data_IF_657876789241
#
_entry.id   IF_657876789241
#
_cell.length_a   1.000
_cell.length_b   1.000
_cell.length_c   1.000
_cell.angle_alpha   90.00
_cell.angle_beta   90.00
_cell.angle_gamma   90.00
#
_symmetry.space_group_name_H-M   'P 1'
#
loop_
_entity.id
_entity.type
_entity.pdbx_description
1 polymer ?
#
# COMPACT_ATOMS: atom_id res chain seq x y z
N UNK A 1 37.47 -7.85 52.10
CA UNK A 1 36.74 -8.50 51.63
C UNK A 1 36.63 -7.60 50.68
N UNK A 2 37.27 -7.95 49.28
CA UNK A 2 37.52 -7.31 48.04
C UNK A 2 36.05 -6.61 47.22
N UNK A 3 35.96 -5.58 46.74
CA UNK A 3 34.66 -4.58 45.97
C UNK A 3 34.91 -5.43 44.44
N UNK A 4 34.12 -5.78 44.22
CA UNK A 4 34.00 -6.53 42.54
C UNK A 4 33.68 -5.19 41.66
N UNK A 5 35.04 -5.22 40.72
CA UNK A 5 34.80 -4.09 39.88
C UNK A 5 33.77 -4.48 39.15
N UNK A 6 32.91 -4.09 38.93
CA UNK A 6 31.84 -4.13 37.67
C UNK A 6 32.47 -3.55 36.25
N UNK A 7 32.91 -4.76 35.52
CA UNK A 7 32.99 -4.62 33.37
C UNK A 7 32.05 -4.05 33.26
N UNK A 8 31.52 -2.70 32.68
CA UNK A 8 31.18 -1.79 31.63
C UNK A 8 31.16 -2.61 30.07
N UNK A 9 29.84 -3.68 30.01
CA UNK A 9 30.05 -3.95 28.94
C UNK A 9 30.25 -2.92 27.65
N UNK A 10 30.96 -3.51 26.77
CA UNK A 10 30.75 -2.36 25.37
C UNK A 10 29.91 -3.19 24.82
N UNK A 11 29.21 -2.67 24.39
CA UNK A 11 28.12 -2.75 23.45
C UNK A 11 28.33 -2.11 22.02
N UNK A 12 29.14 -2.97 21.11
CA UNK A 12 29.68 -2.40 19.94
C UNK A 12 28.11 -2.38 19.17
N UNK A 13 28.49 -1.05 18.07
CA UNK A 13 27.42 -0.86 17.15
C UNK A 13 27.01 -1.93 15.86
N UNK A 14 26.10 -2.23 15.73
CA UNK A 14 25.41 -3.30 15.09
C UNK A 14 25.77 -2.89 13.74
N UNK A 15 25.96 -3.23 12.73
CA UNK A 15 26.59 -3.24 11.48
C UNK A 15 24.89 -3.20 10.71
N UNK A 16 24.53 -1.90 9.54
CA UNK A 16 24.15 -1.49 9.08
C UNK A 16 23.46 -2.22 7.80
N UNK A 17 23.59 -3.51 7.87
CA UNK A 17 23.97 -4.49 6.74
C UNK A 17 22.55 -5.51 6.75
N UNK A 18 21.51 -4.97 7.83
CA UNK A 18 20.36 -6.08 7.87
C UNK A 18 19.43 -6.40 6.66
N UNK A 19 19.80 -7.15 6.12
CA UNK A 19 19.07 -7.49 4.30
C UNK A 19 17.83 -7.46 5.01
N UNK A 20 16.71 -7.30 4.20
CA UNK A 20 15.25 -7.02 4.12
C UNK A 20 15.06 -8.66 3.72
N UNK A 21 15.35 -9.90 4.47
CA UNK A 21 15.07 -11.42 4.30
C UNK A 21 13.23 -11.40 4.54
N UNK A 22 12.17 -10.69 4.14
CA UNK A 22 11.08 -11.42 4.17
C UNK A 22 10.50 -11.58 2.83
N UNK A 23 10.79 -12.86 2.92
CA UNK A 23 10.52 -14.18 1.84
C UNK A 23 9.35 -14.12 2.13
N UNK A 24 8.51 -13.06 2.51
CA UNK A 24 6.78 -13.46 2.24
C UNK A 24 6.78 -12.86 0.64
N UNK A 25 6.30 -14.05 0.24
CA UNK A 25 6.15 -13.55 -1.79
C UNK A 25 4.73 -12.61 -1.87
N UNK A 26 5.63 -11.42 -1.95
CA UNK A 26 4.83 -10.31 -2.79
C UNK A 26 4.31 -10.72 -3.94
N UNK A 27 3.27 -11.09 -3.72
CA UNK A 27 1.83 -11.12 -4.89
C UNK A 27 1.85 -9.52 -5.18
N UNK A 28 3.16 -9.16 -5.92
CA UNK A 28 2.60 -7.80 -7.08
C UNK A 28 1.50 -8.07 -7.87
N UNK A 29 1.02 -8.99 -8.39
CA UNK A 29 -0.22 -9.25 -9.05
C UNK A 29 -1.34 -9.15 -8.84
N UNK A 30 -1.79 -9.99 -7.34
CA UNK A 30 -2.98 -9.07 -6.42
C UNK A 30 -3.09 -7.84 -6.40
N UNK A 31 -2.26 -7.04 -6.28
CA UNK A 31 -1.62 -5.78 -5.99
C UNK A 31 -2.78 -4.61 -6.79
N UNK A 32 -2.87 -4.52 -8.39
CA UNK A 32 -3.44 -3.57 -8.79
C UNK A 32 -5.01 -3.63 -9.09
N UNK A 33 -5.17 -4.94 -9.07
CA UNK A 33 -7.20 -5.93 -9.06
C UNK A 33 -7.56 -4.65 -7.85
N UNK A 34 -7.19 -5.18 -6.31
CA UNK A 34 -7.73 -4.66 -5.18
C UNK A 34 -7.26 -3.45 -5.28
N UNK A 35 -6.43 -2.37 -5.72
CA UNK A 35 -6.20 -1.47 -5.67
C UNK A 35 -7.46 -0.63 -6.27
N UNK A 36 -7.36 -1.16 -7.81
CA UNK A 36 -8.79 -0.47 -8.57
C UNK A 36 -10.04 -0.85 -8.15
N UNK A 37 -10.14 -1.69 -7.35
CA UNK A 37 -11.38 -2.06 -7.03
C UNK A 37 -11.89 -1.19 -5.62
N UNK A 38 -10.49 -0.58 -4.85
CA UNK A 38 -10.73 0.57 -4.08
C UNK A 38 -11.22 1.86 -4.63
N UNK A 39 -10.73 2.38 -5.83
CA UNK A 39 -10.63 3.12 -6.60
C UNK A 39 -12.25 3.37 -7.14
N UNK A 40 -12.52 2.22 -7.28
CA UNK A 40 -14.52 2.15 -7.92
C UNK A 40 -15.03 2.20 -6.61
N UNK A 41 -14.95 1.62 -5.50
CA UNK A 41 -15.57 1.95 -4.28
C UNK A 41 -15.91 3.12 -3.95
N UNK A 42 -14.45 3.57 -3.97
CA UNK A 42 -15.04 5.30 -3.21
C UNK A 42 -14.95 6.70 -4.54
N UNK A 43 -15.78 5.96 -5.74
CA UNK A 43 -15.54 7.17 -6.83
C UNK A 43 -14.68 7.93 -7.19
N UNK A 44 -13.15 7.27 -7.08
CA UNK A 44 -12.49 8.11 -7.41
C UNK A 44 -12.30 9.34 -6.70
N UNK A 45 -12.93 9.35 -5.44
CA UNK A 45 -12.84 10.69 -4.11
C UNK A 45 -11.47 10.23 -3.64
N UNK A 46 -11.03 11.64 -3.23
CA UNK A 46 -10.11 11.37 -2.16
C UNK A 46 -10.71 11.74 -0.39
N UNK A 47 -10.37 10.53 0.27
CA UNK A 47 -11.07 10.30 1.09
C UNK A 47 -10.72 11.36 2.44
N UNK A 48 -9.95 12.21 2.40
CA UNK A 48 -8.98 13.63 2.75
C UNK A 48 -10.53 14.53 2.18
N UNK A 49 -9.96 15.24 1.30
CA UNK A 49 -10.22 16.21 0.85
C UNK A 49 -11.27 16.42 0.07
N UNK A 50 -12.10 15.30 -0.33
CA UNK A 50 -12.90 15.13 -1.27
C UNK A 50 -13.10 15.23 -2.87
N UNK A 51 -12.07 15.46 -3.24
CA UNK A 51 -11.18 16.26 -4.68
C UNK A 51 -11.77 15.10 -5.79
N UNK A 52 -11.97 15.20 -6.82
CA UNK A 52 -12.27 14.52 -7.40
C UNK A 52 -10.63 13.91 -8.15
N UNK A 53 -10.37 12.64 -8.41
CA UNK A 53 -9.22 11.80 -8.96
C UNK A 53 -9.26 11.34 -10.28
N UNK A 54 -8.34 11.00 -10.75
CA UNK A 54 -8.32 10.38 -12.32
C UNK A 54 -7.66 9.10 -11.87
N UNK A 55 -7.79 7.91 -12.50
CA UNK A 55 -6.88 6.86 -12.41
C UNK A 55 -5.68 7.04 -12.86
N UNK A 56 -5.35 7.95 -14.15
CA UNK A 56 -4.25 8.68 -14.21
C UNK A 56 -3.74 9.61 -14.86
N UNK A 57 -2.51 10.00 -15.01
CA UNK A 57 -1.87 11.03 -15.77
C UNK A 57 -1.94 11.86 -14.13
N UNK A 58 -1.96 13.87 -14.83
CA UNK A 58 -1.65 14.14 -13.42
C UNK A 58 -3.24 14.16 -12.94
N UNK A 59 -3.01 14.25 -11.53
CA UNK A 59 -4.24 14.44 -10.64
C UNK A 59 -4.79 12.73 -10.34
N UNK A 60 -3.48 12.09 -10.58
CA UNK A 60 -4.19 10.40 -11.00
C UNK A 60 -4.42 10.21 -9.06
N UNK A 61 -4.88 9.54 -8.69
CA UNK A 61 -5.57 8.81 -7.60
C UNK A 61 -4.32 8.07 -6.93
N UNK A 62 -4.13 7.95 -5.89
CA UNK A 62 -2.76 7.07 -5.16
C UNK A 62 -4.07 6.19 -3.63
N UNK A 63 -3.53 5.51 -3.21
CA UNK A 63 -3.88 4.37 -2.20
C UNK A 63 -3.04 4.69 -0.86
N UNK A 64 -4.13 5.18 0.22
CA UNK A 64 -2.83 5.24 1.42
C UNK A 64 -3.45 4.52 2.17
N UNK A 65 -2.80 3.38 3.27
CA UNK A 65 -3.12 2.94 4.47
C UNK A 65 -3.58 3.69 5.51
N UNK A 66 -4.42 2.92 5.60
CA UNK A 66 -5.22 3.93 7.08
C UNK A 66 -4.29 3.95 8.69
N UNK A 67 -4.33 2.43 8.16
CA UNK A 67 -3.23 2.24 9.33
C UNK A 67 -1.84 2.37 8.49
N UNK A 68 -0.49 2.85 9.10
CA UNK A 68 0.73 2.63 7.85
C UNK A 68 1.56 1.67 7.68
N UNK A 69 2.03 1.50 6.88
CA UNK A 69 3.17 -0.08 6.66
C UNK A 69 4.00 -0.12 7.80
N UNK A 70 4.67 0.82 7.95
CA UNK A 70 5.89 1.29 9.01
C UNK A 70 4.99 0.80 10.55
N UNK A 71 3.76 0.98 10.54
CA UNK A 71 2.87 0.33 12.12
C UNK A 71 2.92 -1.03 11.76
N UNK A 72 2.65 -1.94 11.04
CA UNK A 72 2.33 -3.22 10.73
C UNK A 72 0.94 -3.26 9.83
N UNK A 73 0.37 -1.99 9.13
CA UNK A 73 -0.68 -2.29 8.67
C UNK A 73 -0.56 -2.93 7.31
N UNK A 74 -2.00 -3.66 6.94
CA UNK A 74 -1.97 -4.98 5.89
C UNK A 74 -2.17 -4.15 4.58
N UNK A 75 -1.67 -4.64 3.61
CA UNK A 75 -2.43 -4.14 2.10
C UNK A 75 -3.86 -4.71 1.68
N UNK A 76 -5.03 -4.56 1.98
CA UNK A 76 -5.48 -5.03 2.16
C UNK A 76 -6.70 -4.32 1.83
N UNK A 77 -8.33 -4.30 1.44
CA UNK A 77 -9.37 -3.51 0.73
C UNK A 77 -9.73 -2.37 2.22
N UNK A 78 -10.25 -3.23 3.39
CA UNK A 78 -10.22 -2.66 4.37
C UNK A 78 -9.21 -1.47 5.36
N UNK A 79 -8.10 -1.56 4.90
CA UNK A 79 -6.83 -0.67 5.56
C UNK A 79 -6.13 0.31 4.02
N UNK A 80 -7.42 -0.01 3.10
CA UNK A 80 -6.78 1.08 1.81
C UNK A 80 -7.88 2.07 1.44
N UNK A 81 -7.78 3.39 1.47
CA UNK A 81 -8.56 3.98 0.59
C UNK A 81 -7.95 5.09 -0.61
N UNK A 82 -8.79 5.64 -1.21
CA UNK A 82 -8.23 6.69 -2.42
C UNK A 82 -7.90 7.52 -1.60
N UNK A 83 -6.80 8.40 -2.35
CA UNK A 83 -6.57 9.95 -1.66
C UNK A 83 -5.25 10.32 -2.82
N UNK A 84 -5.87 11.85 -2.55
CA UNK A 84 -4.48 12.73 -3.75
C UNK A 84 -3.61 12.36 -3.36
N UNK A 85 -2.26 12.55 -4.12
CA UNK A 85 -0.99 12.77 -3.62
C UNK A 85 -0.74 13.56 -2.64
N UNK A 86 -0.95 15.06 -2.40
CA UNK A 86 -0.92 16.10 -1.34
C UNK A 86 -1.54 15.59 -0.38
N UNK A 87 -2.46 15.09 0.10
CA UNK A 87 -2.97 14.86 1.12
C UNK A 87 -2.64 13.09 1.86
N UNK A 88 -2.35 12.47 0.81
CA UNK A 88 -1.56 11.19 0.91
C UNK A 88 -0.19 11.51 1.46
N UNK A 89 0.85 12.69 1.19
CA UNK A 89 2.35 13.17 1.78
C UNK A 89 1.92 13.75 2.90
N UNK A 90 1.00 14.86 3.32
CA UNK A 90 0.78 15.39 4.28
C UNK A 90 0.58 14.03 5.86
N UNK A 91 -0.22 13.12 5.62
CA UNK A 91 -0.47 12.03 6.24
C UNK A 91 0.47 11.14 6.81
N UNK A 92 1.54 11.53 5.48
CA UNK A 92 2.90 10.38 6.15
C UNK A 92 4.19 11.34 6.99
N UNK A 93 3.75 13.01 7.30
CA UNK A 93 4.23 13.62 7.99
C UNK A 93 3.66 14.16 9.08
N UNK A 94 2.20 14.50 9.30
CA UNK A 94 1.70 15.33 10.37
C UNK A 94 0.55 14.10 10.33
N UNK A 95 -0.14 13.49 11.83
CA UNK A 95 -1.91 13.14 12.12
C UNK A 95 -2.65 13.88 11.31
N UNK A 96 -3.03 13.56 10.87
CA UNK A 96 -4.73 13.87 9.85
C UNK A 96 -5.78 13.80 11.22
N UNK A 97 -6.32 14.67 11.63
CA UNK A 97 -7.49 14.94 12.51
C UNK A 97 -8.17 13.37 12.48
N UNK A 98 -8.23 13.02 13.86
CA UNK A 98 -9.31 11.44 14.06
C UNK A 98 -10.43 11.86 13.13
N UNK A 99 -11.33 13.06 13.07
CA UNK A 99 -12.49 13.00 12.06
C UNK A 99 -11.97 12.43 10.57
N UNK A 100 -11.24 12.50 9.91
CA UNK A 100 -10.67 12.28 9.02
C UNK A 100 -10.36 10.55 8.42
N UNK A 101 -9.04 10.64 9.38
CA UNK A 101 -9.25 8.84 10.11
C UNK A 101 -10.24 7.86 10.34
N UNK A 102 -11.31 8.37 10.97
CA UNK A 102 -12.67 7.84 11.01
C UNK A 102 -13.61 7.98 9.98
N UNK A 103 -13.64 8.64 9.48
CA UNK A 103 -14.47 8.81 7.84
C UNK A 103 -13.72 7.73 7.06
N UNK A 104 -12.37 7.54 6.81
CA UNK A 104 -11.89 6.99 6.06
C UNK A 104 -11.61 5.29 6.23
N UNK A 105 -11.73 5.11 7.87
CA UNK A 105 -12.27 3.58 8.35
C UNK A 105 -13.41 3.15 7.95
N UNK A 106 -14.44 4.26 7.48
CA UNK A 106 -15.59 3.83 7.67
C UNK A 106 -15.99 3.62 5.93
N UNK A 107 -15.45 4.52 4.62
CA UNK A 107 -15.15 4.32 3.47
C UNK A 107 -14.50 2.54 3.34
N UNK A 108 -13.23 2.59 4.18
CA UNK A 108 -12.76 1.19 4.13
C UNK A 108 -13.45 -0.04 4.10
N UNK A 109 -14.96 0.02 5.24
CA UNK A 109 -15.07 -1.05 4.97
C UNK A 109 -16.47 -1.36 4.71
N UNK A 110 -16.42 -0.60 3.14
CA UNK A 110 -17.40 -0.88 2.09
C UNK A 110 -17.22 -1.64 1.58
N UNK A 111 -17.90 -2.80 0.84
CA UNK A 111 -17.52 -3.53 0.03
C UNK A 111 -16.24 -3.24 -1.02
N UNK A 112 -15.85 -4.48 -2.11
CA UNK A 112 -14.96 -3.69 -2.83
C UNK A 112 -15.87 -4.86 -3.59
N UNK A 113 -16.11 -4.34 -5.36
CA UNK A 113 -16.33 -5.17 -5.99
C UNK A 113 -15.03 -5.40 -7.32
N UNK A 114 -14.66 -6.77 -6.92
CA UNK A 114 -13.07 -7.44 -7.74
C UNK A 114 -13.29 -7.46 -8.89
N UNK A 115 -14.83 -7.54 -9.58
CA UNK A 115 -14.83 -7.63 -11.01
C UNK A 115 -14.91 -6.19 -11.44
N UNK A 116 -15.36 -5.10 -11.05
CA UNK A 116 -15.16 -4.10 -11.71
C UNK A 116 -13.80 -3.81 -11.25
N UNK A 117 -13.05 -3.80 -10.16
CA UNK A 117 -11.54 -3.56 -9.79
C UNK A 117 -10.13 -4.09 -11.17
N UNK A 118 -10.48 -5.25 -11.45
CA UNK A 118 -10.43 -6.24 -12.54
C UNK A 118 -10.40 -5.37 -13.89
N UNK A 119 -11.85 -5.15 -14.44
CA UNK A 119 -12.24 -4.20 -15.44
C UNK A 119 -11.52 -2.94 -15.74
N UNK A 120 -11.53 -1.91 -14.45
CA UNK A 120 -10.96 -1.25 -14.30
C UNK A 120 -9.27 -1.01 -14.51
N UNK A 121 -8.65 -2.03 -14.03
CA UNK A 121 -7.19 -2.67 -13.95
C UNK A 121 -7.00 -3.10 -15.47
N UNK A 122 -7.69 -3.32 -16.48
CA UNK A 122 -7.41 -3.73 -17.20
C UNK A 122 -7.35 -2.81 -18.29
N UNK A 123 -8.30 -2.22 -18.51
CA UNK A 123 -8.71 -0.87 -18.89
C UNK A 123 -7.35 0.19 -19.26
N UNK A 124 -6.81 0.61 -17.61
CA UNK A 124 -5.58 1.60 -17.75
C UNK A 124 -4.55 1.01 -17.32
N UNK A 125 -4.39 -0.50 -16.84
CA UNK A 125 -3.11 -1.14 -16.50
C UNK A 125 -2.78 -2.30 -17.36
N UNK A 126 -3.06 -2.50 -18.86
CA UNK A 126 -2.82 -3.63 -19.29
C UNK A 126 -1.60 -4.42 -19.84
N UNK A 127 -1.05 -3.68 -19.70
CA UNK A 127 0.74 -4.17 -19.97
C UNK A 127 0.98 -5.00 -18.05
N UNK A 128 -0.02 -5.15 -17.29
CA UNK A 128 0.22 -5.61 -16.34
C UNK A 128 -0.32 -7.38 -16.17
N UNK A 129 -1.37 -7.45 -17.48
CA UNK A 129 -2.14 -8.81 -17.80
C UNK A 129 -1.40 -9.53 -19.04
N UNK A 130 -0.07 -8.62 -19.59
CA UNK A 130 0.16 -9.30 -20.35
C UNK A 130 1.18 -11.08 -19.81
N UNK A 131 0.73 -12.28 -20.14
CA UNK A 131 1.04 -13.42 -20.00
C UNK A 131 2.65 -12.97 -21.04
N UNK A 132 4.04 -13.17 -20.22
CA UNK A 132 4.82 -13.18 -21.55
C UNK A 132 4.38 -14.93 -21.76
N UNK A 133 4.69 -15.16 -23.39
CA UNK A 133 4.61 -15.91 -24.02
C UNK A 133 5.70 -16.78 -23.31
N UNK A 134 5.52 -18.34 -23.05
CA UNK A 134 7.01 -18.95 -22.51
C UNK A 134 6.77 -19.46 -24.29
N UNK A 135 8.10 -18.93 -24.85
CA UNK A 135 8.27 -20.27 -25.66
C UNK A 135 8.43 -21.56 -25.45
N UNK A 136 7.79 -22.41 -25.80
CA UNK A 136 7.64 -23.78 -25.55
C UNK A 136 9.02 -24.04 -26.90
N UNK A 137 9.60 -24.63 -25.95
CA UNK A 137 10.37 -24.65 -27.29
C UNK A 137 10.31 -26.39 -27.61
N UNK A 138 9.86 -26.35 -28.82
CA UNK A 138 9.32 -27.93 -28.94
C UNK A 138 10.63 -28.60 -29.26
N UNK A 139 11.32 -29.74 -28.70
CA UNK A 139 12.49 -29.98 -29.46
C UNK A 139 11.79 -30.83 -30.19
N UNK A 140 12.13 -30.83 -31.21
CA UNK A 140 12.01 -31.70 -32.74
C UNK A 140 12.79 -32.81 -32.41
#
# INVERSE_FOLDING_TARGET
>A
MTMGSFRRMKVSPGNPKNKRTSTFNRNRDMSIIVACAVLVRDNLTCAYCHAKLVVKGKGAATLDHIIPRSKGGLAVATNLVTSCAPCNRKKHGDLLDYKSIFRAVEWAHRPVDIVKGRELAMQHYPSRFKRARKSVKVRA
#
